data_IF_499478746271
#
_entry.id   IF_499478746271
#
_cell.length_a   1.000
_cell.length_b   1.000
_cell.length_c   1.000
_cell.angle_alpha   90.00
_cell.angle_beta   90.00
_cell.angle_gamma   90.00
#
_symmetry.space_group_name_H-M   'P 1'
#
loop_
_entity.id
_entity.type
_entity.pdbx_description
1 polymer ?
#
# COMPACT_ATOMS: atom_id res chain seq x y z
N UNK A 1 -15.32 -1.13 -11.95
CA UNK A 1 -14.16 -0.56 -11.91
C UNK A 1 -13.35 -1.99 -11.74
N UNK A 2 -12.58 -2.96 -12.56
CA UNK A 2 -12.18 -4.10 -12.84
C UNK A 2 -11.23 -4.20 -12.35
N UNK A 3 -11.16 -4.76 -11.26
CA UNK A 3 -9.18 -5.02 -10.75
C UNK A 3 -9.22 -6.41 -10.78
N UNK A 4 -8.07 -7.22 -11.32
CA UNK A 4 -7.42 -8.21 -11.89
C UNK A 4 -6.49 -8.96 -10.27
N UNK A 5 -7.62 -9.83 -9.41
CA UNK A 5 -7.09 -9.95 -8.04
C UNK A 5 -6.41 -11.49 -8.42
N UNK A 6 -6.31 -11.77 -9.38
CA UNK A 6 -5.66 -13.70 -10.16
C UNK A 6 -4.70 -13.59 -10.52
N UNK A 7 -4.29 -11.99 -10.95
CA UNK A 7 -3.05 -11.95 -11.50
C UNK A 7 -1.67 -12.38 -10.42
N UNK A 8 -1.37 -13.01 -10.56
CA UNK A 8 0.18 -13.69 -9.54
C UNK A 8 0.88 -12.21 -9.98
N UNK A 9 1.39 -11.78 -8.99
CA UNK A 9 2.79 -11.25 -8.81
C UNK A 9 3.82 -11.45 -7.90
N UNK A 10 5.27 -12.08 -8.86
CA UNK A 10 6.12 -12.27 -8.15
C UNK A 10 6.91 -11.35 -7.05
N UNK A 11 6.40 -11.62 -5.76
CA UNK A 11 7.52 -10.49 -5.45
C UNK A 11 9.23 -10.96 -4.44
N UNK A 12 9.33 -11.62 -5.18
CA UNK A 12 10.81 -12.37 -4.91
C UNK A 12 11.87 -11.64 -4.54
N UNK A 13 11.71 -10.53 -5.88
CA UNK A 13 12.90 -9.22 -6.12
C UNK A 13 12.10 -8.18 -5.44
N UNK A 14 11.34 -8.24 -4.86
CA UNK A 14 11.30 -6.59 -4.51
C UNK A 14 11.33 -5.69 -3.09
N UNK A 15 12.39 -6.70 -2.67
CA UNK A 15 12.24 -6.50 -1.11
C UNK A 15 11.59 -6.83 -0.44
N UNK A 16 10.65 -7.62 -0.46
CA UNK A 16 9.38 -8.37 0.76
C UNK A 16 9.81 -8.87 1.62
N UNK A 17 9.86 -7.98 2.90
CA UNK A 17 9.88 -8.54 4.13
C UNK A 17 9.15 -10.06 3.89
N UNK A 18 7.21 -10.01 3.39
CA UNK A 18 7.07 -11.62 3.54
C UNK A 18 7.70 -12.38 3.33
N UNK A 19 8.24 -12.54 2.01
CA UNK A 19 9.39 -13.44 1.51
C UNK A 19 10.84 -13.47 1.44
N UNK A 20 11.18 -12.26 1.79
CA UNK A 20 13.04 -12.55 2.04
C UNK A 20 13.49 -12.91 3.56
N UNK A 21 12.58 -12.35 4.54
CA UNK A 21 12.53 -12.54 5.94
C UNK A 21 12.35 -14.08 6.41
N UNK A 22 12.17 -15.47 5.16
CA UNK A 22 11.60 -16.56 5.70
C UNK A 22 12.73 -17.61 6.58
N UNK A 23 13.90 -17.31 5.84
CA UNK A 23 14.83 -18.36 6.55
C UNK A 23 15.04 -17.77 8.43
N UNK A 24 14.86 -16.02 8.01
CA UNK A 24 14.79 -15.77 9.80
C UNK A 24 13.83 -16.07 10.74
N UNK A 25 12.10 -16.40 9.61
CA UNK A 25 11.38 -16.27 10.82
C UNK A 25 11.02 -17.96 10.86
N UNK A 26 11.44 -18.61 10.27
CA UNK A 26 11.14 -19.93 9.69
C UNK A 26 12.20 -21.17 9.46
N UNK A 27 13.36 -20.87 9.53
CA UNK A 27 14.73 -21.33 9.11
C UNK A 27 14.79 -22.09 7.70
N UNK A 28 14.34 -21.95 6.86
CA UNK A 28 13.71 -22.12 5.92
C UNK A 28 13.20 -21.05 4.48
N UNK A 29 13.67 -20.91 3.12
CA UNK A 29 13.03 -20.41 2.07
C UNK A 29 11.90 -21.34 2.14
N UNK A 30 11.74 -22.68 2.06
CA UNK A 30 10.71 -23.36 1.57
C UNK A 30 9.62 -23.73 1.69
N UNK A 31 9.11 -22.40 2.06
CA UNK A 31 7.77 -22.39 3.07
C UNK A 31 6.86 -21.20 2.16
N UNK A 32 5.57 -21.57 2.19
CA UNK A 32 4.22 -20.35 1.54
C UNK A 32 4.33 -19.34 2.52
N UNK A 33 4.70 -17.93 2.20
CA UNK A 33 4.92 -17.37 3.06
C UNK A 33 3.04 -16.65 3.04
N UNK A 34 2.67 -16.90 4.09
CA UNK A 34 1.39 -16.51 4.94
C UNK A 34 1.19 -15.94 6.24
N UNK A 35 2.20 -14.74 6.41
CA UNK A 35 2.47 -15.31 7.89
C UNK A 35 2.30 -13.18 8.21
N UNK A 36 3.33 -11.96 7.67
CA UNK A 36 3.05 -11.02 7.49
C UNK A 36 2.01 -10.40 7.08
N UNK A 37 1.09 -9.22 7.80
CA UNK A 37 -0.26 -8.51 7.72
C UNK A 37 -0.38 -7.71 5.93
N UNK A 38 0.56 -7.64 5.53
CA UNK A 38 0.33 -7.23 3.69
C UNK A 38 -0.31 -8.16 2.38
N UNK A 39 -0.60 -7.69 1.38
CA UNK A 39 -1.43 -8.01 0.47
C UNK A 39 -0.55 -8.67 -0.95
N UNK A 40 -0.73 -9.93 -1.42
CA UNK A 40 0.22 -10.00 -2.37
C UNK A 40 -0.55 -9.31 -3.85
N UNK A 41 -1.34 -7.94 -3.92
CA UNK A 41 -2.27 -7.71 -4.65
C UNK A 41 -0.89 -6.06 -5.32
N UNK A 42 -1.59 -5.47 -6.31
CA UNK A 42 -1.33 -4.21 -6.78
C UNK A 42 -1.81 -3.17 -5.83
N UNK A 43 -0.80 -2.22 -5.60
CA UNK A 43 -1.56 -1.06 -5.19
C UNK A 43 -2.98 -0.26 -6.07
N UNK A 44 -4.10 -0.15 -5.58
CA UNK A 44 -4.97 0.66 -6.82
C UNK A 44 -4.46 1.62 -7.43
N UNK A 45 -4.43 1.60 -8.83
CA UNK A 45 -4.40 2.33 -9.71
C UNK A 45 -4.63 4.33 -9.47
N UNK A 46 -5.63 4.57 -8.71
CA UNK A 46 -5.33 5.90 -8.28
C UNK A 46 -4.23 6.62 -7.11
N UNK A 47 -3.90 5.60 -6.31
CA UNK A 47 -2.83 5.38 -5.47
C UNK A 47 -1.59 5.66 -5.95
N UNK A 48 -1.37 4.85 -6.96
CA UNK A 48 -0.24 4.57 -7.75
C UNK A 48 0.22 5.88 -8.84
N UNK A 49 -0.80 6.31 -9.63
CA UNK A 49 -1.45 7.55 -10.21
C UNK A 49 -0.89 8.83 -9.30
N UNK A 50 -1.20 8.93 -8.29
CA UNK A 50 -0.87 10.06 -7.22
C UNK A 50 0.72 10.15 -6.68
N UNK A 51 1.35 9.23 -6.91
CA UNK A 51 2.34 8.72 -6.59
C UNK A 51 3.93 9.28 -7.48
N UNK A 52 3.28 8.73 -9.07
CA UNK A 52 3.86 9.05 -10.00
C UNK A 52 3.89 10.96 -10.23
N UNK A 53 2.21 11.08 -10.12
CA UNK A 53 2.36 12.16 -10.25
C UNK A 53 3.37 13.37 -9.13
N UNK A 54 3.43 12.47 -7.88
CA UNK A 54 4.59 13.30 -6.95
C UNK A 54 5.65 13.37 -7.23
N UNK A 55 5.89 12.20 -8.06
CA UNK A 55 7.55 11.86 -8.02
C UNK A 55 7.70 12.71 -9.62
N UNK A 56 6.72 12.60 -10.43
CA UNK A 56 7.77 13.85 -11.37
C UNK A 56 7.72 15.43 -11.07
N UNK A 57 6.99 15.83 -10.29
CA UNK A 57 7.43 17.22 -9.39
C UNK A 57 9.18 17.40 -9.53
N UNK A 58 9.88 16.40 -9.28
CA UNK A 58 10.96 16.57 -9.18
C UNK A 58 11.81 17.21 -7.95
N UNK A 59 10.99 17.68 -6.61
CA UNK A 59 11.15 18.47 -5.35
C UNK A 59 10.82 17.87 -4.66
N UNK A 60 11.39 17.14 -3.29
CA UNK A 60 11.27 16.22 -2.52
C UNK A 60 11.90 17.33 -0.97
N UNK A 61 10.85 18.26 -0.64
CA UNK A 61 11.41 19.24 0.31
C UNK A 61 10.50 19.02 1.32
N UNK A 62 10.81 19.46 2.49
CA UNK A 62 9.41 19.50 3.36
C UNK A 62 8.05 19.82 3.07
N UNK A 63 7.16 18.44 3.20
CA UNK A 63 5.84 18.87 3.04
C UNK A 63 5.22 19.12 4.08
N UNK A 64 4.46 19.86 3.46
CA UNK A 64 3.17 20.59 4.77
C UNK A 64 2.28 19.58 4.00
N UNK A 65 1.00 19.43 5.04
CA UNK A 65 0.03 18.78 5.02
C UNK A 65 -1.29 19.79 4.74
N UNK A 66 -2.08 20.00 3.61
CA UNK A 66 -2.61 20.62 2.94
C UNK A 66 -4.23 20.28 3.71
N UNK A 67 -5.36 20.99 3.62
CA UNK A 67 -6.88 20.72 4.45
C UNK A 67 -7.49 19.37 3.82
N UNK A 68 -7.36 19.03 2.21
CA UNK A 68 -7.48 17.74 1.46
C UNK A 68 -7.07 16.82 2.23
N UNK A 69 -6.12 16.96 2.72
CA UNK A 69 -5.71 15.27 3.38
C UNK A 69 -6.60 15.31 4.72
N UNK A 70 -7.09 15.83 5.35
CA UNK A 70 -7.71 15.84 6.54
C UNK A 70 -9.52 15.84 6.13
N UNK A 71 -9.67 16.59 5.28
CA UNK A 71 -11.51 16.45 4.50
C UNK A 71 -11.15 14.77 3.93
N UNK A 72 -10.31 14.19 3.51
CA UNK A 72 -10.10 13.08 2.58
C UNK A 72 -10.33 11.38 3.88
N UNK A 73 -9.52 12.08 4.35
CA UNK A 73 -10.14 11.43 6.13
C UNK A 73 -10.72 11.28 6.54
N UNK A 74 -11.62 12.29 7.07
CA UNK A 74 -12.92 12.50 7.48
C UNK A 74 -14.10 12.17 6.94
N UNK A 75 -14.33 12.00 5.72
CA UNK A 75 -15.03 12.15 4.74
C UNK A 75 -15.28 10.23 4.44
N UNK A 76 -14.14 9.73 4.37
CA UNK A 76 -13.70 8.29 4.28
C UNK A 76 -14.36 7.62 5.74
N UNK A 77 -14.08 8.55 7.07
CA UNK A 77 -14.79 7.32 8.07
C UNK A 77 -16.53 8.20 8.39
N UNK A 78 -17.02 9.05 7.97
CA UNK A 78 -18.35 9.69 7.94
C UNK A 78 -19.01 8.43 6.60
N UNK A 79 -18.70 8.36 5.72
CA UNK A 79 -19.19 7.62 4.31
C UNK A 79 -18.99 6.13 4.78
N UNK A 80 -17.82 5.46 5.30
CA UNK A 80 -18.07 3.72 5.20
C UNK A 80 -18.12 3.58 7.00
N UNK A 81 -18.54 4.40 7.76
CA UNK A 81 -18.35 4.03 9.57
C UNK A 81 -19.70 4.64 9.92
N UNK A 82 -20.03 5.86 8.89
CA UNK A 82 -20.72 6.93 10.10
C UNK A 82 -20.56 7.97 10.88
N UNK A 83 -19.15 8.25 11.17
CA UNK A 83 -18.41 8.50 12.41
C UNK A 83 -17.70 9.90 11.75
N UNK A 84 -18.06 11.08 12.05
CA UNK A 84 -17.57 12.25 11.94
C UNK A 84 -16.35 12.45 12.89
N UNK A 85 -15.41 12.60 12.56
CA UNK A 85 -14.16 13.21 13.13
C UNK A 85 -14.07 14.69 13.14
N UNK A 86 -13.72 15.31 14.60
CA UNK A 86 -14.04 16.79 14.95
C UNK A 86 -13.06 17.79 14.79
#
# INVERSE_FOLDING_TARGET
>A
MNYNFDKIIDRSKNHAAKYDERIKKFGTEDVIPLWVADMDFKTAQPIIDALESRAKEGIWCYTSRDDSYFEAYANWQEKRHGWKPN
#
